data_IF_417613623616
#
_entry.id   IF_417613623616
#
_cell.length_a   1.000
_cell.length_b   1.000
_cell.length_c   1.000
_cell.angle_alpha   90.00
_cell.angle_beta   90.00
_cell.angle_gamma   90.00
#
_symmetry.space_group_name_H-M   'P 1'
#
loop_
_entity.id
_entity.type
_entity.pdbx_description
1 polymer ?
#
# COMPACT_ATOMS: atom_id res chain seq x y z
N UNK A 1 -0.26 0.36 -17.31
CA UNK A 1 -0.60 0.06 -19.03
C UNK A 1 -1.55 1.26 -19.50
N UNK A 2 -1.54 1.55 -20.71
CA UNK A 2 -2.25 2.06 -21.84
C UNK A 2 -3.51 1.13 -21.61
N UNK A 3 -4.81 2.27 -21.18
CA UNK A 3 -6.14 1.74 -21.50
C UNK A 3 -6.84 2.75 -22.28
N UNK A 4 -6.64 2.30 -24.08
CA UNK A 4 -7.60 2.57 -24.81
C UNK A 4 -8.99 2.24 -25.34
N UNK A 5 -9.63 3.20 -25.46
CA UNK A 5 -11.16 3.36 -25.26
C UNK A 5 -11.66 2.73 -27.08
N UNK A 6 -12.42 1.45 -26.91
CA UNK A 6 -12.47 1.06 -28.71
C UNK A 6 -13.10 2.27 -29.42
N UNK A 7 -13.26 3.12 -29.45
CA UNK A 7 -14.33 4.30 -30.46
C UNK A 7 -13.59 5.29 -30.56
N UNK A 8 -12.21 5.93 -29.91
CA UNK A 8 -12.08 7.33 -29.75
C UNK A 8 -10.28 6.96 -29.99
N UNK A 9 -9.99 8.62 -30.71
CA UNK A 9 -8.62 8.32 -30.25
C UNK A 9 -7.75 8.12 -29.50
N UNK A 10 -6.17 8.49 -30.01
CA UNK A 10 -5.39 8.20 -28.96
C UNK A 10 -4.69 9.41 -28.19
N UNK A 11 -5.68 10.94 -27.87
CA UNK A 11 -5.76 11.77 -26.98
C UNK A 11 -6.99 11.20 -25.78
N UNK A 12 -7.60 10.13 -26.05
CA UNK A 12 -8.07 9.40 -24.66
C UNK A 12 -7.61 8.30 -24.25
N UNK A 13 -6.56 8.37 -24.43
CA UNK A 13 -5.80 7.08 -24.19
C UNK A 13 -5.57 7.10 -22.62
N UNK A 14 -5.48 6.26 -21.55
CA UNK A 14 -5.47 6.77 -20.12
C UNK A 14 -4.25 5.32 -19.36
N UNK A 15 -3.16 6.25 -18.84
CA UNK A 15 -2.47 5.80 -18.27
C UNK A 15 -2.98 4.61 -16.92
N UNK A 16 -2.94 3.24 -17.09
CA UNK A 16 -3.55 2.99 -16.05
C UNK A 16 -2.54 1.68 -15.56
N UNK A 17 -3.10 1.43 -14.07
CA UNK A 17 -2.47 0.42 -13.12
C UNK A 17 -3.10 -0.31 -12.42
N UNK A 18 -3.13 -1.58 -12.65
CA UNK A 18 -4.32 -2.58 -11.48
C UNK A 18 -3.16 -2.59 -10.49
N UNK A 19 -4.09 -2.74 -9.27
CA UNK A 19 -3.32 -2.82 -8.03
C UNK A 19 -3.17 -4.37 -7.64
N UNK A 20 -1.92 -4.98 -6.97
CA UNK A 20 -1.85 -6.15 -6.64
C UNK A 20 -2.46 -7.03 -5.26
N UNK A 21 -2.89 -5.99 -4.56
CA UNK A 21 -3.54 -6.06 -3.42
C UNK A 21 -4.59 -5.34 -3.25
N UNK A 22 -5.79 -5.44 -4.11
CA UNK A 22 -7.15 -4.50 -4.10
C UNK A 22 -6.95 -2.94 -3.65
N UNK A 23 -6.89 -2.71 -2.98
CA UNK A 23 -6.86 -1.27 -1.89
C UNK A 23 -6.00 -1.36 -0.52
N UNK A 24 -5.66 -2.46 -0.29
CA UNK A 24 -5.39 -3.10 1.12
C UNK A 24 -3.83 -2.46 1.00
N UNK A 25 -3.11 -2.08 2.39
CA UNK A 25 -2.21 -2.24 2.52
C UNK A 25 -1.72 -3.59 2.88
N UNK A 26 0.02 -3.31 2.25
CA UNK A 26 0.76 -4.36 2.55
C UNK A 26 0.55 -5.15 3.73
N UNK A 27 0.31 -6.69 4.05
CA UNK A 27 0.18 -7.47 5.52
C UNK A 27 1.30 -6.46 6.25
N UNK A 28 1.22 -6.50 7.74
CA UNK A 28 2.05 -6.11 8.75
C UNK A 28 2.19 -4.53 8.36
N UNK A 29 1.58 -3.52 7.36
CA UNK A 29 1.23 -1.68 7.20
C UNK A 29 0.43 -1.15 7.36
N UNK A 30 -0.44 -2.17 8.15
CA UNK A 30 -2.08 -1.33 8.32
C UNK A 30 -1.88 -0.39 10.00
N UNK A 31 -1.93 1.08 9.68
CA UNK A 31 -2.26 1.86 11.07
C UNK A 31 -3.21 2.55 11.35
N UNK A 32 -4.59 1.95 10.82
CA UNK A 32 -5.59 2.56 11.40
C UNK A 32 -6.25 1.79 12.78
N UNK A 33 -7.27 2.56 13.30
CA UNK A 33 -7.77 1.98 14.41
C UNK A 33 -8.55 0.97 14.74
N UNK A 34 -8.85 0.13 13.52
CA UNK A 34 -9.46 -1.12 12.97
C UNK A 34 -8.64 -2.23 12.80
N UNK A 35 -7.51 -1.91 12.86
CA UNK A 35 -6.26 -2.49 12.22
C UNK A 35 -5.54 -3.29 13.78
N UNK A 36 -5.09 -4.69 13.45
CA UNK A 36 -4.56 -4.84 14.80
C UNK A 36 -2.94 -5.07 14.33
N UNK A 37 -1.89 -4.86 13.40
CA UNK A 37 -0.94 -5.00 13.27
C UNK A 37 0.17 -4.05 14.35
N UNK A 38 0.86 -4.89 14.98
CA UNK A 38 1.81 -4.20 16.19
C UNK A 38 2.30 -3.28 15.62
N UNK A 39 2.47 -1.54 16.16
CA UNK A 39 2.99 -0.60 15.82
C UNK A 39 3.87 -0.55 16.14
N UNK A 40 4.81 0.53 15.35
CA UNK A 40 6.43 0.75 15.05
C UNK A 40 7.07 0.98 16.68
N UNK A 41 7.80 0.44 17.46
CA UNK A 41 8.21 0.44 18.72
C UNK A 41 9.99 0.83 18.47
N UNK A 42 9.76 2.20 18.58
CA UNK A 42 11.48 2.88 18.33
C UNK A 42 11.96 3.29 19.48
N UNK A 43 11.67 2.31 20.77
CA UNK A 43 12.37 3.03 21.96
C UNK A 43 13.33 2.28 22.37
N UNK A 44 14.61 2.93 22.28
CA UNK A 44 15.90 2.36 22.22
C UNK A 44 16.35 1.63 23.39
N UNK A 45 15.13 1.95 24.36
CA UNK A 45 15.48 1.10 25.94
C UNK A 45 14.27 0.11 26.08
N UNK A 46 12.99 0.10 25.11
CA UNK A 46 12.22 -0.64 25.13
C UNK A 46 12.41 -2.40 24.56
N UNK A 47 12.34 -3.14 25.86
CA UNK A 47 12.08 -4.52 25.34
C UNK A 47 11.26 -5.14 23.53
N UNK A 48 10.10 -4.32 23.52
CA UNK A 48 9.60 -4.01 22.47
C UNK A 48 10.36 -3.32 21.18
N UNK A 49 11.13 -2.80 21.22
CA UNK A 49 11.57 -2.81 20.21
C UNK A 49 11.70 -3.15 18.99
N UNK A 50 11.27 -2.86 17.63
CA UNK A 50 10.54 -3.93 16.43
C UNK A 50 11.43 -2.96 15.83
N UNK A 51 11.79 -1.68 15.42
CA UNK A 51 12.62 -1.08 14.38
C UNK A 51 13.28 -2.35 12.94
N UNK A 52 13.93 -2.91 14.01
CA UNK A 52 15.08 -3.80 13.22
C UNK A 52 14.83 -4.83 12.52
N UNK A 53 13.50 -5.13 12.97
CA UNK A 53 12.68 -6.34 12.24
C UNK A 53 11.34 -6.07 11.13
N UNK A 54 11.31 -5.10 11.11
CA UNK A 54 10.34 -3.69 10.44
C UNK A 54 11.19 -3.14 8.98
#
# INVERSE_FOLDING_TARGET
MIWSFANLDEAAHLFTGALYNQYQPPPGFCFDILCADEPIIDGKHSPDNNVKRR
#
